data_IF_722058695014
#
_entry.id   IF_722058695014
#
_cell.length_a   1.000
_cell.length_b   1.000
_cell.length_c   1.000
_cell.angle_alpha   90.00
_cell.angle_beta   90.00
_cell.angle_gamma   90.00
#
_symmetry.space_group_name_H-M   'P 1'
#
loop_
_entity.id
_entity.type
_entity.pdbx_description
1 polymer ?
2 non-polymer ?
3 non-polymer ?
4 non-polymer ?
5 water ?
#
# COMPACT_ATOMS: atom_id res chain seq x y z
N UNK A 3 -8.90 22.49 2.53
CA UNK A 3 -7.48 22.38 2.16
C UNK A 3 -6.66 21.80 3.33
N UNK A 4 -7.09 20.64 3.82
CA UNK A 4 -6.63 20.09 5.08
C UNK A 4 -6.10 18.65 4.81
N UNK A 5 -5.06 18.25 5.53
CA UNK A 5 -4.54 16.88 5.49
C UNK A 5 -4.93 16.13 6.74
N UNK A 6 -5.55 14.96 6.59
CA UNK A 6 -5.90 14.09 7.71
C UNK A 6 -4.72 13.19 8.08
N UNK A 7 -4.64 12.80 9.35
CA UNK A 7 -3.64 11.81 9.78
C UNK A 7 -4.31 10.87 10.80
N UNK A 8 -4.11 9.57 10.61
CA UNK A 8 -4.60 8.56 11.59
C UNK A 8 -3.39 7.75 12.10
N UNK A 9 -3.33 7.58 13.42
CA UNK A 9 -2.32 6.77 14.10
C UNK A 9 -2.95 6.38 15.43
N UNK A 10 -2.80 5.11 15.81
CA UNK A 10 -3.26 4.65 17.12
C UNK A 10 -2.24 3.66 17.67
N UNK A 11 -1.71 3.98 18.85
CA UNK A 11 -0.67 3.16 19.49
C UNK A 11 -1.12 1.72 19.74
N UNK A 12 -2.43 1.50 19.79
CA UNK A 12 -2.93 0.12 20.00
C UNK A 12 -2.48 -0.86 18.89
N UNK A 13 -2.14 -0.33 17.70
CA UNK A 13 -1.66 -1.18 16.60
C UNK A 13 -0.24 -1.71 16.85
N UNK A 14 0.45 -1.18 17.88
CA UNK A 14 1.71 -1.76 18.30
C UNK A 14 1.56 -3.13 18.99
N UNK A 15 0.35 -3.54 19.41
CA UNK A 15 0.22 -4.75 20.27
C UNK A 15 0.48 -6.06 19.53
N UNK A 16 0.20 -6.09 18.23
CA UNK A 16 0.55 -7.20 17.37
C UNK A 16 2.08 -7.40 17.40
N UNK A 17 2.52 -8.59 17.77
CA UNK A 17 3.94 -8.82 17.93
C UNK A 17 4.31 -10.27 17.68
N UNK A 18 5.60 -10.55 17.50
CA UNK A 18 6.12 -11.89 17.28
C UNK A 18 6.70 -12.40 18.59
N UNK A 19 5.96 -13.30 19.27
CA UNK A 19 6.39 -13.74 20.59
C UNK A 19 7.61 -14.68 20.57
N UNK A 20 7.95 -15.20 19.39
CA UNK A 20 9.05 -16.16 19.25
C UNK A 20 10.32 -15.51 18.75
N UNK A 21 10.20 -14.33 18.15
CA UNK A 21 11.34 -13.63 17.56
C UNK A 21 11.09 -12.13 17.64
N UNK A 22 11.54 -11.51 18.72
CA UNK A 22 11.23 -10.11 18.99
C UNK A 22 11.96 -9.18 18.02
N UNK A 23 12.91 -9.72 17.26
CA UNK A 23 13.63 -8.95 16.22
C UNK A 23 13.08 -9.10 14.81
N UNK A 24 11.99 -9.82 14.65
CA UNK A 24 11.31 -9.91 13.35
C UNK A 24 11.10 -8.49 12.81
N UNK A 25 11.43 -8.24 11.53
CA UNK A 25 11.45 -6.82 11.10
C UNK A 25 10.10 -6.08 11.07
N UNK A 26 8.98 -6.79 11.04
CA UNK A 26 7.66 -6.12 11.09
C UNK A 26 7.35 -5.76 12.56
N UNK A 27 8.07 -4.77 13.05
CA UNK A 27 8.13 -4.39 14.47
C UNK A 27 7.02 -3.44 14.91
N UNK A 28 6.55 -3.57 16.14
CA UNK A 28 5.61 -2.58 16.70
C UNK A 28 6.09 -1.14 16.53
N UNK A 29 7.41 -0.92 16.68
CA UNK A 29 7.92 0.44 16.69
C UNK A 29 7.99 1.03 15.29
N UNK A 30 7.68 0.27 14.24
CA UNK A 30 7.60 0.89 12.93
C UNK A 30 6.65 2.07 12.94
N UNK A 31 5.46 1.90 13.54
CA UNK A 31 4.45 2.96 13.46
C UNK A 31 4.73 4.06 14.48
N UNK A 32 5.23 3.71 15.67
CA UNK A 32 5.54 4.74 16.68
C UNK A 32 6.72 5.62 16.21
N UNK A 33 7.73 5.01 15.59
CA UNK A 33 8.84 5.81 15.04
C UNK A 33 8.37 6.77 13.96
N UNK A 34 7.53 6.29 13.05
CA UNK A 34 6.99 7.19 12.03
C UNK A 34 6.15 8.34 12.65
N UNK A 35 5.27 8.02 13.59
CA UNK A 35 4.51 9.04 14.29
C UNK A 35 5.40 10.06 15.00
N UNK A 36 6.42 9.60 15.74
CA UNK A 36 7.36 10.53 16.41
C UNK A 36 8.05 11.45 15.43
N UNK A 37 8.48 10.91 14.26
CA UNK A 37 9.17 11.75 13.28
C UNK A 37 8.24 12.87 12.77
N UNK A 38 6.95 12.58 12.63
CA UNK A 38 5.97 13.60 12.25
C UNK A 38 5.86 14.71 13.29
N UNK A 39 5.96 14.34 14.57
CA UNK A 39 5.97 15.35 15.63
C UNK A 39 7.26 16.18 15.57
N UNK A 40 8.40 15.50 15.45
CA UNK A 40 9.71 16.19 15.40
C UNK A 40 9.82 17.19 14.26
N UNK A 41 9.24 16.84 13.13
CA UNK A 41 9.22 17.70 11.96
C UNK A 41 8.08 18.74 11.96
N UNK A 42 7.27 18.74 13.04
CA UNK A 42 6.16 19.70 13.20
C UNK A 42 5.09 19.53 12.14
N UNK A 43 4.93 18.30 11.66
CA UNK A 43 3.89 17.98 10.69
C UNK A 43 2.59 17.60 11.39
N UNK A 44 2.71 16.94 12.55
CA UNK A 44 1.53 16.42 13.24
C UNK A 44 0.52 17.54 13.56
N UNK A 45 1.02 18.65 14.10
CA UNK A 45 0.15 19.76 14.46
C UNK A 45 -0.48 20.49 13.27
N UNK A 46 0.03 20.21 12.07
CA UNK A 46 -0.52 20.77 10.83
C UNK A 46 -1.64 19.91 10.25
N UNK A 47 -1.82 18.69 10.76
CA UNK A 47 -2.82 17.77 10.25
C UNK A 47 -4.06 17.77 11.11
N UNK A 48 -5.17 17.33 10.51
CA UNK A 48 -6.40 17.07 11.24
C UNK A 48 -6.33 15.61 11.67
N UNK A 49 -6.43 15.37 12.96
CA UNK A 49 -6.36 14.02 13.50
C UNK A 49 -7.64 13.27 13.31
N UNK A 50 -7.56 12.16 12.57
CA UNK A 50 -8.73 11.29 12.32
C UNK A 50 -8.62 10.09 13.28
N UNK A 51 -9.72 9.75 14.00
CA UNK A 51 -9.63 8.62 14.93
C UNK A 51 -9.57 7.28 14.24
N UNK A 52 -8.79 6.36 14.81
CA UNK A 52 -8.89 4.94 14.44
C UNK A 52 -10.25 4.36 14.88
N UNK A 53 -10.68 3.30 14.21
CA UNK A 53 -11.80 2.49 14.71
C UNK A 53 -11.57 1.06 14.22
N UNK A 54 -12.32 0.11 14.81
CA UNK A 54 -12.33 -1.26 14.28
C UNK A 54 -13.12 -1.33 12.98
N UNK A 55 -12.57 -1.97 11.95
CA UNK A 55 -13.42 -2.48 10.88
C UNK A 55 -14.42 -3.47 11.49
N UNK A 56 -15.61 -3.51 10.89
CA UNK A 56 -16.60 -4.54 11.26
C UNK A 56 -16.38 -5.79 10.41
N UNK A 57 -16.93 -6.93 10.87
CA UNK A 57 -16.80 -8.14 10.08
C UNK A 57 -17.52 -8.01 8.73
N UNK A 58 -18.64 -7.29 8.72
CA UNK A 58 -19.32 -7.02 7.44
C UNK A 58 -18.39 -6.23 6.47
N UNK A 59 -17.63 -5.26 7.00
CA UNK A 59 -16.69 -4.51 6.13
C UNK A 59 -15.57 -5.42 5.64
N UNK A 60 -15.08 -6.31 6.48
CA UNK A 60 -14.05 -7.27 6.04
C UNK A 60 -14.58 -8.14 4.92
N UNK A 61 -15.87 -8.44 4.96
CA UNK A 61 -16.49 -9.30 3.91
C UNK A 61 -16.62 -8.58 2.55
N UNK A 62 -16.32 -7.28 2.50
CA UNK A 62 -16.19 -6.61 1.20
C UNK A 62 -15.15 -7.29 0.31
N UNK A 63 -14.08 -7.82 0.91
CA UNK A 63 -13.02 -8.51 0.17
C UNK A 63 -12.69 -9.94 0.61
N UNK A 64 -13.03 -10.32 1.85
CA UNK A 64 -12.58 -11.60 2.41
C UNK A 64 -13.72 -12.57 2.62
N UNK A 65 -13.40 -13.86 2.51
CA UNK A 65 -14.39 -14.91 2.79
C UNK A 65 -14.73 -14.90 4.28
N UNK A 66 -15.94 -15.35 4.57
CA UNK A 66 -16.37 -15.50 5.97
C UNK A 66 -15.49 -16.52 6.70
N UNK A 67 -15.04 -17.55 5.99
CA UNK A 67 -14.11 -18.54 6.57
C UNK A 67 -12.79 -17.90 7.04
N UNK A 68 -12.20 -17.09 6.16
CA UNK A 68 -10.92 -16.48 6.46
C UNK A 68 -11.09 -15.53 7.65
N UNK A 69 -12.17 -14.73 7.64
CA UNK A 69 -12.42 -13.80 8.75
C UNK A 69 -12.54 -14.56 10.07
N UNK A 70 -13.34 -15.64 10.04
CA UNK A 70 -13.60 -16.49 11.21
C UNK A 70 -12.31 -17.06 11.77
N UNK A 71 -11.43 -17.54 10.87
CA UNK A 71 -10.16 -18.21 11.26
C UNK A 71 -9.22 -17.20 11.96
N UNK A 72 -9.02 -16.02 11.34
CA UNK A 72 -8.18 -15.03 11.98
C UNK A 72 -8.79 -14.57 13.31
N UNK A 73 -10.13 -14.41 13.36
CA UNK A 73 -10.75 -14.00 14.61
C UNK A 73 -10.53 -15.06 15.72
N UNK A 74 -10.54 -16.34 15.35
CA UNK A 74 -10.33 -17.43 16.35
C UNK A 74 -8.95 -17.38 17.05
N UNK A 75 -7.98 -16.65 16.47
CA UNK A 75 -6.62 -16.56 17.05
C UNK A 75 -6.59 -15.71 18.33
N UNK A 76 -7.62 -14.88 18.54
CA UNK A 76 -7.72 -14.00 19.71
C UNK A 76 -7.56 -14.72 21.06
N UNK A 77 -8.05 -15.95 21.14
CA UNK A 77 -7.98 -16.69 22.40
C UNK A 77 -7.13 -17.96 22.35
N UNK A 78 -6.18 -18.01 21.42
CA UNK A 78 -5.32 -19.18 21.30
C UNK A 78 -4.12 -19.10 22.23
N UNK A 79 -3.72 -20.28 22.71
CA UNK A 79 -2.47 -20.44 23.45
C UNK A 79 -1.30 -20.36 22.45
N UNK A 80 -0.07 -20.02 22.92
CA UNK A 80 1.09 -19.89 22.01
C UNK A 80 1.24 -21.02 20.99
N UNK A 81 1.11 -22.29 21.42
CA UNK A 81 1.32 -23.43 20.53
C UNK A 81 0.38 -23.39 19.32
N UNK A 82 -0.86 -22.98 19.57
CA UNK A 82 -1.85 -22.95 18.51
C UNK A 82 -1.73 -21.72 17.63
N UNK A 83 -1.27 -20.62 18.20
CA UNK A 83 -0.87 -19.43 17.42
C UNK A 83 0.25 -19.78 16.44
N UNK A 84 1.23 -20.54 16.92
CA UNK A 84 2.37 -20.96 16.09
C UNK A 84 1.86 -21.87 14.95
N UNK A 85 1.04 -22.86 15.29
CA UNK A 85 0.47 -23.75 14.30
C UNK A 85 -0.35 -23.00 13.25
N UNK A 86 -1.20 -22.07 13.69
CA UNK A 86 -2.03 -21.32 12.77
C UNK A 86 -1.16 -20.45 11.87
N UNK A 87 -0.23 -19.68 12.44
CA UNK A 87 0.63 -18.79 11.62
C UNK A 87 1.36 -19.62 10.57
N UNK A 88 1.80 -20.83 10.96
CA UNK A 88 2.52 -21.70 10.03
C UNK A 88 1.73 -22.25 8.85
N UNK A 89 0.40 -22.17 8.89
CA UNK A 89 -0.41 -22.55 7.72
C UNK A 89 -0.28 -21.58 6.56
N UNK A 90 0.26 -20.40 6.85
CA UNK A 90 0.40 -19.36 5.83
C UNK A 90 1.86 -19.18 5.40
N UNK A 91 2.05 -18.48 4.31
CA UNK A 91 3.39 -18.07 3.89
C UNK A 91 3.76 -16.81 4.66
N UNK A 92 4.70 -16.94 5.59
CA UNK A 92 5.34 -15.76 6.29
C UNK A 92 4.34 -14.94 7.11
N UNK A 93 3.71 -15.63 8.07
CA UNK A 93 2.83 -15.01 9.03
C UNK A 93 3.23 -15.38 10.45
N UNK A 94 3.28 -14.38 11.34
CA UNK A 94 3.28 -14.61 12.78
C UNK A 94 2.01 -13.99 13.39
N UNK A 95 1.52 -14.62 14.47
CA UNK A 95 0.25 -14.23 15.09
C UNK A 95 0.40 -14.17 16.61
N UNK A 96 -0.11 -13.10 17.22
CA UNK A 96 -0.29 -13.03 18.66
C UNK A 96 -1.78 -12.83 18.96
N UNK A 97 -2.15 -12.80 20.25
CA UNK A 97 -3.59 -12.68 20.61
C UNK A 97 -4.19 -11.33 20.17
N UNK A 98 -3.31 -10.36 19.95
CA UNK A 98 -3.68 -8.99 19.60
C UNK A 98 -3.74 -8.75 18.10
N UNK A 99 -3.28 -9.71 17.29
CA UNK A 99 -3.16 -9.55 15.82
C UNK A 99 -4.46 -9.16 15.13
N UNK A 100 -5.53 -9.87 15.42
CA UNK A 100 -6.83 -9.63 14.80
C UNK A 100 -7.32 -8.21 15.09
N UNK A 101 -7.30 -7.77 16.35
CA UNK A 101 -7.72 -6.42 16.69
C UNK A 101 -6.85 -5.39 15.95
N UNK A 102 -5.54 -5.62 15.92
CA UNK A 102 -4.66 -4.67 15.19
C UNK A 102 -5.02 -4.59 13.71
N UNK A 103 -5.25 -5.74 13.08
CA UNK A 103 -5.68 -5.76 11.67
C UNK A 103 -6.99 -5.03 11.44
N UNK A 104 -7.93 -5.19 12.35
CA UNK A 104 -9.20 -4.48 12.27
C UNK A 104 -8.98 -2.99 12.41
N UNK A 105 -8.10 -2.58 13.32
CA UNK A 105 -7.84 -1.13 13.51
C UNK A 105 -7.14 -0.53 12.30
N UNK A 106 -6.21 -1.26 11.71
CA UNK A 106 -5.55 -0.75 10.50
C UNK A 106 -6.58 -0.48 9.40
N UNK A 107 -7.49 -1.43 9.21
CA UNK A 107 -8.52 -1.27 8.17
C UNK A 107 -9.53 -0.14 8.53
N UNK A 108 -10.08 -0.19 9.75
CA UNK A 108 -11.02 0.85 10.22
C UNK A 108 -10.44 2.28 10.14
N UNK A 109 -9.15 2.43 10.49
CA UNK A 109 -8.44 3.72 10.35
C UNK A 109 -8.49 4.23 8.93
N UNK A 110 -8.24 3.32 7.98
CA UNK A 110 -8.27 3.69 6.56
C UNK A 110 -9.67 4.01 6.05
N UNK A 111 -10.68 3.27 6.51
CA UNK A 111 -12.08 3.62 6.19
C UNK A 111 -12.41 5.04 6.69
N UNK A 112 -12.08 5.37 7.95
CA UNK A 112 -12.39 6.68 8.47
C UNK A 112 -11.64 7.78 7.67
N UNK A 113 -10.42 7.47 7.20
CA UNK A 113 -9.64 8.42 6.39
C UNK A 113 -10.29 8.59 5.02
N UNK A 114 -10.68 7.50 4.35
CA UNK A 114 -11.39 7.58 3.08
C UNK A 114 -12.70 8.36 3.23
N UNK A 115 -13.42 8.08 4.30
CA UNK A 115 -14.66 8.82 4.60
C UNK A 115 -14.40 10.33 4.74
N UNK A 116 -13.36 10.68 5.51
CA UNK A 116 -13.02 12.09 5.72
C UNK A 116 -12.73 12.78 4.41
N UNK A 117 -12.02 12.10 3.50
CA UNK A 117 -11.79 12.66 2.18
C UNK A 117 -13.08 12.80 1.36
N UNK A 118 -13.88 11.74 1.32
CA UNK A 118 -15.01 11.73 0.38
C UNK A 118 -16.18 12.59 0.88
N UNK A 119 -16.21 12.88 2.17
CA UNK A 119 -17.21 13.82 2.71
C UNK A 119 -16.71 15.27 2.67
N UNK A 120 -15.48 15.47 2.21
CA UNK A 120 -14.91 16.83 2.12
C UNK A 120 -14.39 17.39 3.44
N UNK A 121 -14.21 16.56 4.48
CA UNK A 121 -13.64 17.05 5.75
C UNK A 121 -12.14 17.36 5.61
N UNK A 122 -11.45 16.57 4.81
CA UNK A 122 -10.03 16.78 4.46
C UNK A 122 -9.88 16.58 2.96
N UNK A 123 -8.80 17.12 2.38
CA UNK A 123 -8.51 16.93 0.96
C UNK A 123 -7.79 15.59 0.73
N UNK A 124 -6.89 15.26 1.66
CA UNK A 124 -6.01 14.09 1.50
C UNK A 124 -5.69 13.59 2.91
N UNK A 125 -4.98 12.47 3.01
CA UNK A 125 -4.76 11.88 4.34
C UNK A 125 -3.63 10.87 4.31
N UNK A 126 -3.04 10.66 5.50
CA UNK A 126 -2.00 9.63 5.71
C UNK A 126 -2.44 8.67 6.84
N UNK A 127 -2.18 7.36 6.66
CA UNK A 127 -2.58 6.36 7.66
C UNK A 127 -1.35 5.60 8.09
N UNK A 128 -0.95 5.80 9.35
CA UNK A 128 0.23 5.16 9.90
C UNK A 128 -0.24 3.90 10.63
N UNK A 129 -0.30 2.80 9.88
CA UNK A 129 -1.01 1.56 10.39
C UNK A 129 -0.13 0.31 10.22
N UNK A 130 -0.38 -0.70 11.06
CA UNK A 130 0.22 -2.06 10.91
C UNK A 130 -0.79 -2.99 11.62
N UNK A 131 -0.77 -4.29 11.35
CA UNK A 131 0.02 -4.95 10.28
C UNK A 131 -0.36 -4.47 8.87
N UNK A 132 0.51 -4.69 7.90
CA UNK A 132 0.24 -4.35 6.51
C UNK A 132 -0.84 -5.23 5.87
N UNK A 133 -1.18 -4.91 4.62
CA UNK A 133 -2.32 -5.49 3.95
C UNK A 133 -2.13 -6.13 2.60
N UNK A 134 -1.21 -5.66 1.78
CA UNK A 134 -1.35 -5.93 0.33
C UNK A 134 -1.12 -7.40 -0.13
N UNK A 135 -0.49 -8.23 0.70
CA UNK A 135 -0.36 -9.65 0.33
C UNK A 135 -1.58 -10.48 0.73
N UNK A 136 -2.49 -9.93 1.55
CA UNK A 136 -3.65 -10.69 2.02
C UNK A 136 -4.62 -10.92 0.84
N UNK A 137 -5.07 -12.17 0.71
CA UNK A 137 -5.93 -12.62 -0.37
C UNK A 137 -7.36 -12.72 0.18
N UNK A 138 -8.34 -12.91 -0.70
CA UNK A 138 -9.72 -13.14 -0.23
C UNK A 138 -9.79 -14.20 0.87
N UNK A 139 -9.07 -15.30 0.69
CA UNK A 139 -9.27 -16.49 1.53
C UNK A 139 -8.05 -16.83 2.38
N UNK A 140 -7.02 -15.99 2.35
CA UNK A 140 -5.80 -16.33 3.12
C UNK A 140 -4.95 -15.13 3.55
N UNK A 141 -4.19 -15.32 4.64
CA UNK A 141 -3.19 -14.36 5.10
C UNK A 141 -1.84 -14.70 4.44
N UNK A 142 -0.96 -13.70 4.34
CA UNK A 142 0.33 -13.87 3.64
C UNK A 142 1.26 -12.71 3.90
N UNK A 143 2.55 -12.98 4.06
CA UNK A 143 3.55 -11.93 3.99
C UNK A 143 3.32 -10.80 4.98
N UNK A 144 3.05 -11.19 6.23
CA UNK A 144 2.85 -10.27 7.37
C UNK A 144 1.49 -9.59 7.34
N UNK A 145 0.63 -9.96 6.38
CA UNK A 145 -0.68 -9.31 6.18
C UNK A 145 -1.85 -10.24 6.46
N UNK A 146 -2.87 -9.73 7.16
CA UNK A 146 -4.07 -10.56 7.52
C UNK A 146 -5.28 -10.23 6.65
N UNK A 147 -5.58 -8.93 6.52
CA UNK A 147 -6.68 -8.45 5.69
C UNK A 147 -6.13 -7.36 4.77
N UNK A 148 -6.70 -7.26 3.58
CA UNK A 148 -6.13 -6.34 2.60
C UNK A 148 -6.69 -4.94 2.77
N UNK A 149 -6.06 -4.21 3.70
CA UNK A 149 -6.48 -2.86 4.06
C UNK A 149 -6.77 -1.94 2.87
N UNK A 150 -5.86 -1.85 1.91
CA UNK A 150 -6.04 -0.95 0.75
C UNK A 150 -7.22 -1.43 -0.14
N UNK A 151 -7.32 -2.74 -0.39
CA UNK A 151 -8.42 -3.27 -1.21
C UNK A 151 -9.76 -3.02 -0.50
N UNK A 152 -9.80 -3.28 0.82
CA UNK A 152 -11.03 -3.04 1.64
C UNK A 152 -11.40 -1.57 1.55
N UNK A 153 -10.39 -0.69 1.59
CA UNK A 153 -10.64 0.74 1.56
C UNK A 153 -11.26 1.17 0.21
N UNK A 154 -10.77 0.62 -0.89
CA UNK A 154 -11.40 0.90 -2.20
C UNK A 154 -12.86 0.49 -2.22
N UNK A 155 -13.17 -0.71 -1.69
CA UNK A 155 -14.56 -1.17 -1.65
C UNK A 155 -15.40 -0.37 -0.68
N UNK A 156 -14.82 -0.01 0.47
CA UNK A 156 -15.52 0.86 1.41
C UNK A 156 -15.86 2.20 0.74
N UNK A 157 -14.89 2.83 0.08
CA UNK A 157 -15.16 4.06 -0.68
C UNK A 157 -16.33 3.89 -1.68
N UNK A 158 -16.32 2.80 -2.46
CA UNK A 158 -17.45 2.47 -3.35
C UNK A 158 -18.80 2.30 -2.62
N UNK A 159 -18.74 1.75 -1.40
CA UNK A 159 -19.96 1.45 -0.60
C UNK A 159 -20.64 2.71 -0.06
N UNK A 160 -19.94 3.84 -0.08
CA UNK A 160 -20.53 5.13 0.41
C UNK A 160 -20.70 6.14 -0.72
N UNK A 161 -20.41 5.72 -1.96
CA UNK A 161 -20.57 6.61 -3.12
C UNK A 161 -21.34 5.86 -4.21
N UNK A 162 -20.62 5.15 -5.07
CA UNK A 162 -21.25 4.25 -6.06
C UNK A 162 -20.29 3.13 -6.35
N UNK A 163 -20.88 1.97 -6.66
CA UNK A 163 -20.14 0.76 -6.97
C UNK A 163 -19.04 1.01 -8.01
N UNK A 164 -19.30 1.86 -9.00
CA UNK A 164 -18.30 2.13 -10.06
C UNK A 164 -17.36 3.31 -9.83
N UNK A 165 -17.31 3.82 -8.59
CA UNK A 165 -16.38 4.88 -8.28
C UNK A 165 -14.98 4.46 -8.74
N UNK A 166 -14.31 5.31 -9.49
CA UNK A 166 -12.98 4.94 -10.02
C UNK A 166 -11.89 5.15 -8.99
N UNK A 167 -11.30 4.04 -8.56
CA UNK A 167 -10.27 4.10 -7.52
C UNK A 167 -8.96 3.63 -8.16
N UNK A 168 -7.94 4.48 -8.09
CA UNK A 168 -6.57 4.05 -8.45
C UNK A 168 -5.84 3.64 -7.22
N UNK A 169 -5.26 2.43 -7.24
CA UNK A 169 -4.34 2.02 -6.18
C UNK A 169 -2.95 1.97 -6.77
N UNK A 170 -2.06 2.79 -6.25
CA UNK A 170 -0.66 2.75 -6.65
C UNK A 170 0.09 2.08 -5.52
N UNK A 171 0.76 0.98 -5.83
CA UNK A 171 1.43 0.19 -4.81
C UNK A 171 2.93 0.32 -5.05
N UNK A 172 3.58 1.16 -4.24
CA UNK A 172 5.02 1.36 -4.40
C UNK A 172 5.85 0.66 -3.32
N UNK A 173 5.20 -0.16 -2.50
CA UNK A 173 5.93 -1.14 -1.69
C UNK A 173 6.81 -1.94 -2.66
N UNK A 174 8.02 -2.30 -2.24
CA UNK A 174 8.97 -3.02 -3.11
C UNK A 174 8.47 -4.43 -3.52
N UNK A 175 7.46 -4.97 -2.83
CA UNK A 175 6.90 -6.28 -3.15
C UNK A 175 5.62 -6.13 -3.95
N UNK A 176 5.33 -7.12 -4.80
CA UNK A 176 4.03 -7.17 -5.46
C UNK A 176 2.88 -7.36 -4.47
N UNK A 177 1.80 -6.57 -4.61
CA UNK A 177 0.59 -6.76 -3.79
C UNK A 177 -0.25 -7.81 -4.49
N UNK A 178 0.13 -9.08 -4.34
CA UNK A 178 -0.60 -10.20 -4.98
C UNK A 178 -2.07 -10.17 -4.61
N UNK A 179 -2.38 -9.84 -3.34
CA UNK A 179 -3.76 -9.89 -2.87
C UNK A 179 -4.58 -8.82 -3.57
N UNK A 180 -4.00 -7.62 -3.70
CA UNK A 180 -4.71 -6.51 -4.33
C UNK A 180 -4.98 -6.81 -5.82
N UNK A 181 -3.96 -7.32 -6.49
CA UNK A 181 -4.11 -7.70 -7.90
C UNK A 181 -5.27 -8.70 -8.06
N UNK A 182 -5.28 -9.77 -7.23
CA UNK A 182 -6.29 -10.83 -7.36
C UNK A 182 -7.69 -10.34 -7.05
N UNK A 183 -7.81 -9.52 -6.00
CA UNK A 183 -9.13 -9.03 -5.60
C UNK A 183 -9.77 -8.22 -6.73
N UNK A 184 -8.95 -7.45 -7.43
CA UNK A 184 -9.48 -6.56 -8.46
C UNK A 184 -9.23 -7.04 -9.88
N UNK A 185 -8.81 -8.29 -10.07
CA UNK A 185 -8.31 -8.71 -11.40
C UNK A 185 -9.33 -8.58 -12.54
N UNK A 186 -10.62 -8.74 -12.22
CA UNK A 186 -11.71 -8.67 -13.21
C UNK A 186 -12.49 -7.37 -13.13
N UNK A 187 -11.90 -6.38 -12.45
CA UNK A 187 -12.60 -5.15 -12.11
C UNK A 187 -12.04 -3.95 -12.88
N UNK A 188 -12.90 -3.24 -13.62
CA UNK A 188 -12.46 -2.02 -14.36
C UNK A 188 -12.71 -0.74 -13.53
N UNK A 189 -13.29 -0.88 -12.34
CA UNK A 189 -13.48 0.27 -11.44
C UNK A 189 -12.27 0.55 -10.58
N UNK A 190 -11.38 -0.42 -10.44
CA UNK A 190 -10.22 -0.25 -9.56
C UNK A 190 -9.02 -0.57 -10.42
N UNK A 191 -8.25 0.47 -10.72
CA UNK A 191 -6.99 0.34 -11.48
C UNK A 191 -5.86 0.08 -10.49
N UNK A 192 -5.23 -1.09 -10.61
CA UNK A 192 -4.12 -1.48 -9.73
C UNK A 192 -2.82 -1.30 -10.47
N UNK A 193 -1.93 -0.46 -9.94
CA UNK A 193 -0.61 -0.25 -10.56
C UNK A 193 0.43 -0.55 -9.49
N UNK A 194 1.26 -1.57 -9.73
CA UNK A 194 2.30 -1.92 -8.74
C UNK A 194 3.68 -1.77 -9.38
N UNK A 195 4.62 -1.18 -8.65
CA UNK A 195 6.02 -1.27 -9.00
C UNK A 195 6.62 -2.22 -7.97
N UNK A 196 7.52 -3.07 -8.39
CA UNK A 196 8.02 -4.10 -7.43
C UNK A 196 9.23 -4.78 -8.00
N UNK A 197 10.13 -5.12 -7.09
CA UNK A 197 11.22 -6.03 -7.42
C UNK A 197 10.65 -7.42 -7.73
N UNK A 198 11.18 -8.05 -8.78
CA UNK A 198 10.60 -9.30 -9.29
C UNK A 198 11.68 -10.37 -9.45
N UNK A 199 12.79 -10.02 -10.10
CA UNK A 199 13.95 -10.94 -10.31
C UNK A 199 13.49 -12.26 -10.92
N UNK A 200 12.61 -12.17 -11.93
CA UNK A 200 12.12 -13.37 -12.64
C UNK A 200 11.49 -14.40 -11.71
N UNK A 201 10.90 -13.93 -10.62
CA UNK A 201 10.27 -14.84 -9.68
C UNK A 201 11.10 -15.18 -8.44
N UNK A 202 12.35 -14.73 -8.37
CA UNK A 202 13.19 -15.04 -7.20
C UNK A 202 12.82 -14.18 -5.98
N UNK A 203 12.13 -13.06 -6.19
CA UNK A 203 11.86 -12.11 -5.10
C UNK A 203 10.46 -12.38 -4.57
N UNK A 204 10.28 -12.28 -3.27
CA UNK A 204 8.98 -12.55 -2.62
C UNK A 204 7.90 -11.66 -3.29
N UNK A 205 6.70 -12.17 -3.62
CA UNK A 205 6.12 -13.46 -3.17
C UNK A 205 6.32 -14.60 -4.19
N UNK A 206 7.29 -14.47 -5.09
CA UNK A 206 7.83 -15.61 -5.85
C UNK A 206 6.89 -16.22 -6.91
N UNK A 207 6.02 -15.38 -7.47
CA UNK A 207 5.00 -15.81 -8.44
C UNK A 207 5.10 -15.01 -9.73
N UNK A 208 4.88 -15.72 -10.85
CA UNK A 208 4.82 -15.07 -12.15
C UNK A 208 3.57 -14.17 -12.31
N UNK A 209 2.66 -14.20 -11.32
CA UNK A 209 1.51 -13.28 -11.27
C UNK A 209 1.98 -11.82 -11.26
N UNK A 210 3.22 -11.57 -10.77
CA UNK A 210 3.77 -10.22 -10.70
C UNK A 210 4.39 -9.73 -12.02
N UNK A 211 4.37 -10.53 -13.10
CA UNK A 211 5.07 -10.10 -14.30
C UNK A 211 4.24 -9.10 -15.11
N UNK A 212 4.91 -8.38 -16.04
CA UNK A 212 4.30 -7.29 -16.79
C UNK A 212 3.18 -7.73 -17.72
N UNK A 213 3.12 -9.03 -18.05
CA UNK A 213 2.11 -9.53 -18.97
C UNK A 213 0.79 -9.88 -18.28
N UNK A 214 0.71 -9.67 -16.96
CA UNK A 214 -0.53 -9.88 -16.24
C UNK A 214 -1.23 -8.51 -16.22
N UNK A 215 -2.16 -8.37 -17.16
CA UNK A 215 -2.76 -7.05 -17.49
C UNK A 215 -4.21 -6.92 -17.02
N UNK A 216 -4.74 -7.97 -16.37
CA UNK A 216 -6.13 -8.00 -15.95
C UNK A 216 -6.93 -8.98 -16.78
N UNK A 217 -8.12 -9.32 -16.27
CA UNK A 217 -8.93 -10.40 -16.87
C UNK A 217 -10.33 -9.89 -17.15
N UNK A 218 -10.93 -10.37 -18.24
CA UNK A 218 -12.33 -10.09 -18.51
C UNK A 218 -12.55 -8.58 -18.68
N UNK A 219 -13.57 -8.05 -18.01
CA UNK A 219 -13.83 -6.61 -18.11
C UNK A 219 -12.71 -5.79 -17.44
N UNK A 220 -11.88 -6.46 -16.65
CA UNK A 220 -10.71 -5.82 -16.01
C UNK A 220 -9.47 -5.80 -16.88
N UNK A 221 -9.57 -6.25 -18.13
CA UNK A 221 -8.39 -6.26 -18.97
C UNK A 221 -7.87 -4.83 -19.27
N UNK A 222 -6.61 -4.58 -18.94
CA UNK A 222 -5.98 -3.26 -19.06
C UNK A 222 -5.89 -2.56 -17.69
N UNK A 223 -6.59 -3.10 -16.68
CA UNK A 223 -6.73 -2.40 -15.39
C UNK A 223 -5.85 -2.98 -14.27
N UNK A 224 -4.85 -3.74 -14.68
CA UNK A 224 -3.80 -4.26 -13.81
C UNK A 224 -2.46 -3.97 -14.47
N UNK A 225 -1.64 -3.17 -13.81
CA UNK A 225 -0.36 -2.74 -14.38
C UNK A 225 0.77 -3.11 -13.43
N UNK A 226 1.56 -4.12 -13.83
CA UNK A 226 2.70 -4.57 -13.06
C UNK A 226 3.96 -4.05 -13.71
N UNK A 227 4.80 -3.38 -12.90
CA UNK A 227 6.07 -2.80 -13.36
C UNK A 227 7.16 -3.56 -12.56
N UNK A 228 7.69 -4.66 -13.13
CA UNK A 228 8.59 -5.54 -12.42
C UNK A 228 10.06 -5.18 -12.66
N UNK A 229 10.83 -5.06 -11.59
CA UNK A 229 12.28 -4.80 -11.71
C UNK A 229 13.09 -6.09 -11.64
N UNK A 230 14.10 -6.19 -12.48
CA UNK A 230 15.06 -7.29 -12.48
C UNK A 230 16.48 -6.73 -12.55
N UNK A 231 17.46 -7.46 -11.97
CA UNK A 231 18.86 -7.08 -12.12
C UNK A 231 19.27 -6.13 -11.01
N UNK A 232 18.83 -6.37 -9.77
CA UNK A 232 19.36 -5.65 -8.61
C UNK A 232 18.92 -4.19 -8.38
N UNK A 233 19.78 -3.42 -7.70
CA UNK A 233 19.44 -2.10 -7.11
C UNK A 233 18.78 -1.12 -8.09
N UNK A 234 17.61 -0.60 -7.71
CA UNK A 234 16.96 0.53 -8.40
C UNK A 234 16.71 1.65 -7.42
N UNK A 235 16.52 2.86 -7.94
CA UNK A 235 16.36 4.02 -7.04
C UNK A 235 15.55 5.13 -7.68
N UNK A 236 15.82 6.36 -7.28
CA UNK A 236 15.01 7.49 -7.77
C UNK A 236 14.93 7.61 -9.31
N UNK A 237 16.06 7.41 -10.04
CA UNK A 237 15.93 7.61 -11.50
C UNK A 237 14.91 6.65 -12.12
N UNK A 238 14.91 5.39 -11.65
CA UNK A 238 14.05 4.34 -12.22
C UNK A 238 12.59 4.53 -11.82
N UNK A 239 12.38 4.93 -10.57
CA UNK A 239 11.01 5.20 -10.07
C UNK A 239 10.44 6.46 -10.76
N UNK A 240 11.25 7.50 -10.90
CA UNK A 240 10.81 8.69 -11.62
C UNK A 240 10.45 8.38 -13.09
N UNK A 241 11.30 7.60 -13.77
CA UNK A 241 11.01 7.21 -15.16
C UNK A 241 9.74 6.37 -15.25
N UNK A 242 9.54 5.41 -14.34
CA UNK A 242 8.32 4.59 -14.33
C UNK A 242 7.05 5.47 -14.13
N UNK A 243 7.14 6.45 -13.26
CA UNK A 243 6.04 7.39 -13.09
C UNK A 243 5.79 8.25 -14.34
N UNK A 244 6.86 8.76 -14.94
CA UNK A 244 6.76 9.61 -16.13
C UNK A 244 6.18 8.87 -17.33
N UNK A 245 6.67 7.64 -17.57
CA UNK A 245 6.27 6.94 -18.79
C UNK A 245 5.03 6.10 -18.64
N UNK A 246 4.73 5.65 -17.42
CA UNK A 246 3.68 4.64 -17.20
C UNK A 246 2.63 5.06 -16.19
N UNK A 247 3.03 5.26 -14.92
CA UNK A 247 2.05 5.50 -13.87
C UNK A 247 1.18 6.72 -14.18
N UNK A 248 1.81 7.86 -14.49
CA UNK A 248 1.05 9.11 -14.63
C UNK A 248 0.21 9.18 -15.91
N UNK A 249 0.75 8.72 -17.07
CA UNK A 249 -0.12 8.79 -18.26
C UNK A 249 -1.33 7.85 -18.15
N UNK A 250 -1.12 6.63 -17.65
CA UNK A 250 -2.23 5.69 -17.42
C UNK A 250 -3.24 6.27 -16.41
N UNK A 251 -2.74 6.79 -15.29
CA UNK A 251 -3.63 7.36 -14.28
C UNK A 251 -4.44 8.50 -14.84
N UNK A 252 -3.80 9.40 -15.60
CA UNK A 252 -4.56 10.52 -16.15
C UNK A 252 -5.67 10.05 -17.10
N UNK A 253 -5.41 9.00 -17.87
CA UNK A 253 -6.42 8.45 -18.80
C UNK A 253 -7.57 7.73 -18.07
N UNK A 254 -7.24 7.07 -16.96
CA UNK A 254 -8.24 6.45 -16.10
C UNK A 254 -9.13 7.48 -15.40
N UNK A 255 -8.56 8.65 -15.07
CA UNK A 255 -9.26 9.73 -14.38
C UNK A 255 -9.90 9.25 -13.04
N UNK A 256 -9.04 8.81 -12.08
CA UNK A 256 -9.58 8.26 -10.82
C UNK A 256 -10.34 9.33 -10.04
N UNK A 257 -11.29 8.89 -9.24
CA UNK A 257 -12.04 9.79 -8.34
C UNK A 257 -11.49 9.70 -6.91
N UNK A 258 -10.60 8.73 -6.67
CA UNK A 258 -9.92 8.58 -5.37
C UNK A 258 -8.60 7.85 -5.69
N UNK A 259 -7.51 8.27 -5.04
CA UNK A 259 -6.22 7.56 -5.18
C UNK A 259 -5.85 7.00 -3.81
N UNK A 260 -5.55 5.72 -3.78
CA UNK A 260 -4.99 5.08 -2.61
C UNK A 260 -3.57 4.67 -2.90
N UNK A 261 -2.67 4.96 -1.98
CA UNK A 261 -1.28 4.52 -2.16
C UNK A 261 -1.01 3.41 -1.15
N UNK A 262 -0.69 2.23 -1.69
CA UNK A 262 -0.17 1.13 -0.87
C UNK A 262 1.30 1.50 -0.69
N UNK A 263 1.54 2.27 0.38
CA UNK A 263 2.81 2.98 0.56
C UNK A 263 3.70 2.19 1.49
N UNK A 264 4.29 1.11 0.97
CA UNK A 264 5.43 0.50 1.67
C UNK A 264 6.63 1.39 1.44
N UNK A 265 7.55 1.43 2.40
CA UNK A 265 8.80 2.17 2.26
C UNK A 265 9.99 1.22 2.31
N UNK A 266 9.79 0.03 1.78
CA UNK A 266 10.86 -0.97 1.69
C UNK A 266 11.62 -0.94 0.38
N UNK A 267 11.25 -0.07 -0.57
CA UNK A 267 12.19 0.27 -1.66
C UNK A 267 13.17 1.37 -1.21
N UNK A 268 13.10 1.80 0.06
CA UNK A 268 13.95 2.90 0.53
C UNK A 268 15.42 2.54 0.67
N UNK A 269 16.29 3.49 0.33
CA UNK A 269 17.69 3.44 0.74
C UNK A 269 17.78 2.98 2.23
N UNK A 270 18.58 1.95 2.50
CA UNK A 270 18.74 1.44 3.89
C UNK A 270 17.86 0.24 4.26
N UNK A 271 16.86 -0.08 3.44
CA UNK A 271 15.96 -1.19 3.81
C UNK A 271 16.68 -2.54 3.63
N UNK A 272 16.72 -3.38 4.69
CA UNK A 272 17.40 -4.69 4.61
C UNK A 272 16.70 -5.73 3.74
N UNK A 273 15.40 -5.56 3.53
CA UNK A 273 14.64 -6.54 2.77
C UNK A 273 14.53 -6.14 1.31
N UNK A 274 14.44 -4.84 1.03
CA UNK A 274 14.21 -4.39 -0.35
C UNK A 274 15.44 -4.32 -1.25
N UNK A 275 16.57 -3.90 -0.69
CA UNK A 275 17.80 -3.78 -1.43
C UNK A 275 17.83 -2.65 -2.45
N UNK A 276 16.88 -1.72 -2.35
CA UNK A 276 16.80 -0.58 -3.28
C UNK A 276 17.23 0.72 -2.63
N UNK A 277 17.17 1.82 -3.40
CA UNK A 277 17.81 3.08 -3.03
C UNK A 277 16.90 4.27 -3.21
N UNK A 278 15.58 4.08 -3.17
CA UNK A 278 14.67 5.25 -3.27
C UNK A 278 14.87 6.17 -2.05
N UNK A 279 14.99 7.46 -2.31
CA UNK A 279 15.33 8.45 -1.24
C UNK A 279 14.06 9.12 -0.70
N UNK A 280 14.16 9.81 0.46
CA UNK A 280 12.94 10.47 0.97
C UNK A 280 12.42 11.50 -0.02
N UNK A 281 13.36 12.20 -0.68
CA UNK A 281 13.02 13.20 -1.69
C UNK A 281 12.33 12.52 -2.87
N UNK A 282 12.82 11.32 -3.24
CA UNK A 282 12.13 10.51 -4.26
C UNK A 282 10.67 10.23 -3.87
N UNK A 283 10.43 9.68 -2.67
CA UNK A 283 9.03 9.47 -2.24
C UNK A 283 8.22 10.75 -2.25
N UNK A 284 8.82 11.88 -1.85
CA UNK A 284 8.10 13.15 -1.87
C UNK A 284 7.69 13.51 -3.30
N UNK A 285 8.59 13.34 -4.28
CA UNK A 285 8.21 13.67 -5.64
C UNK A 285 7.10 12.76 -6.17
N UNK A 286 7.17 11.47 -5.87
CA UNK A 286 6.10 10.53 -6.26
C UNK A 286 4.75 10.95 -5.69
N UNK A 287 4.75 11.33 -4.42
CA UNK A 287 3.53 11.85 -3.75
C UNK A 287 3.00 13.09 -4.49
N UNK A 288 3.89 14.06 -4.75
CA UNK A 288 3.50 15.31 -5.40
C UNK A 288 2.85 15.04 -6.78
N UNK A 289 3.40 14.07 -7.52
CA UNK A 289 2.82 13.70 -8.81
C UNK A 289 1.40 13.17 -8.64
N UNK A 290 1.22 12.26 -7.68
CA UNK A 290 -0.10 11.67 -7.47
C UNK A 290 -1.14 12.68 -7.01
N UNK A 291 -0.69 13.74 -6.33
CA UNK A 291 -1.58 14.82 -5.92
C UNK A 291 -2.27 15.56 -7.08
N UNK A 292 -1.74 15.41 -8.30
CA UNK A 292 -2.36 16.03 -9.49
C UNK A 292 -3.60 15.30 -9.96
N UNK A 293 -3.86 14.12 -9.36
CA UNK A 293 -4.98 13.26 -9.77
C UNK A 293 -6.16 13.44 -8.82
N UNK A 294 -7.36 13.12 -9.31
CA UNK A 294 -8.55 12.95 -8.48
C UNK A 294 -8.83 14.21 -7.62
N UNK A 295 -8.54 15.40 -8.17
CA UNK A 295 -8.70 16.67 -7.45
C UNK A 295 -7.99 16.65 -6.10
N UNK A 296 -6.86 15.95 -6.06
CA UNK A 296 -6.05 15.84 -4.87
C UNK A 296 -6.48 14.84 -3.82
N UNK A 297 -7.48 14.03 -4.15
CA UNK A 297 -8.03 13.08 -3.16
C UNK A 297 -7.11 11.84 -3.08
N UNK A 298 -6.12 11.91 -2.19
CA UNK A 298 -5.06 10.89 -2.06
C UNK A 298 -5.00 10.42 -0.60
N UNK A 299 -5.04 9.10 -0.40
CA UNK A 299 -4.88 8.53 0.94
C UNK A 299 -3.64 7.64 0.90
N UNK A 300 -2.63 7.98 1.71
CA UNK A 300 -1.35 7.21 1.78
C UNK A 300 -1.44 6.20 2.92
N UNK A 301 -1.33 4.91 2.59
CA UNK A 301 -1.52 3.81 3.57
C UNK A 301 -0.20 3.08 3.76
N UNK A 302 0.36 3.08 4.97
CA UNK A 302 1.60 2.31 5.20
C UNK A 302 1.42 0.80 4.92
N UNK A 303 2.36 0.24 4.15
CA UNK A 303 2.46 -1.20 3.93
C UNK A 303 3.74 -1.69 4.58
N UNK A 304 4.74 -2.15 3.80
CA UNK A 304 6.03 -2.57 4.38
C UNK A 304 7.02 -1.43 4.56
N UNK A 305 8.28 -1.79 4.77
CA UNK A 305 9.34 -0.79 5.07
C UNK A 305 9.87 -1.03 6.48
N UNK A 306 11.17 -1.35 6.57
CA UNK A 306 11.73 -1.97 7.79
C UNK A 306 12.91 -1.28 8.40
N UNK A 307 13.50 -0.31 7.67
CA UNK A 307 14.55 0.48 8.28
C UNK A 307 13.82 1.60 9.01
N UNK A 308 13.88 1.60 10.35
CA UNK A 308 13.05 2.55 11.12
C UNK A 308 13.33 4.02 10.76
N UNK A 309 14.60 4.38 10.60
CA UNK A 309 14.97 5.73 10.21
C UNK A 309 14.48 6.05 8.78
N UNK A 310 14.71 5.13 7.86
CA UNK A 310 14.28 5.34 6.46
C UNK A 310 12.78 5.52 6.34
N UNK A 311 12.00 4.67 7.01
CA UNK A 311 10.54 4.77 6.81
C UNK A 311 9.99 6.02 7.50
N UNK A 312 10.62 6.40 8.61
CA UNK A 312 10.17 7.60 9.30
C UNK A 312 10.41 8.89 8.51
N UNK A 313 11.57 8.99 7.88
CA UNK A 313 11.90 10.15 7.08
C UNK A 313 11.09 10.12 5.78
N UNK A 314 10.94 8.94 5.17
CA UNK A 314 10.27 8.88 3.86
C UNK A 314 8.77 9.15 4.01
N UNK A 315 8.12 8.51 5.00
CA UNK A 315 6.69 8.76 5.12
C UNK A 315 6.41 10.21 5.56
N UNK A 316 7.25 10.77 6.43
CA UNK A 316 7.08 12.18 6.84
C UNK A 316 7.19 13.12 5.63
N UNK A 317 8.10 12.83 4.69
CA UNK A 317 8.22 13.68 3.52
C UNK A 317 6.98 13.60 2.62
N UNK A 318 6.33 12.43 2.56
CA UNK A 318 5.07 12.30 1.82
C UNK A 318 3.99 13.19 2.47
N UNK A 319 3.90 13.14 3.78
CA UNK A 319 2.93 14.01 4.50
C UNK A 319 3.19 15.50 4.25
N UNK A 320 4.46 15.91 4.26
CA UNK A 320 4.88 17.27 3.91
C UNK A 320 4.34 17.67 2.54
N UNK A 321 4.45 16.76 1.57
CA UNK A 321 3.85 17.02 0.26
C UNK A 321 2.33 17.18 0.30
N UNK A 322 1.63 16.26 0.99
CA UNK A 322 0.19 16.36 1.14
C UNK A 322 -0.26 17.70 1.71
N UNK A 323 0.54 18.20 2.66
CA UNK A 323 0.29 19.51 3.28
C UNK A 323 0.57 20.71 2.37
N UNK A 324 1.10 20.45 1.19
CA UNK A 324 1.32 21.51 0.18
C UNK A 324 2.71 22.12 0.19
N UNK A 325 3.67 21.51 0.89
CA UNK A 325 5.07 22.03 0.90
C UNK A 325 5.71 21.85 -0.48
N UNK A 326 6.66 22.71 -0.82
CA UNK A 326 7.28 22.68 -2.15
C UNK A 326 8.07 21.38 -2.34
N UNK A 327 7.88 20.69 -3.50
CA UNK A 327 8.56 19.41 -3.75
C UNK A 327 10.07 19.59 -3.88
N UNK A 328 10.82 18.48 -3.87
CA UNK A 328 12.22 18.60 -4.27
C UNK A 328 12.40 18.80 -5.78
N UNK A 329 13.59 19.26 -6.13
CA UNK A 329 14.07 19.27 -7.50
C UNK A 329 15.32 18.41 -7.64
N UNK A 330 15.15 17.11 -7.40
CA UNK A 330 15.95 15.96 -7.93
C UNK A 330 16.77 16.19 -9.20
N UNK A 335 21.30 8.36 -15.63
CA UNK A 335 20.73 7.45 -16.63
C UNK A 335 20.24 6.19 -15.94
N UNK A 336 19.20 5.57 -16.49
CA UNK A 336 18.63 4.35 -15.85
C UNK A 336 19.53 3.15 -15.99
N UNK A 337 19.47 2.25 -15.02
CA UNK A 337 20.00 0.90 -15.18
C UNK A 337 19.37 0.30 -16.46
N UNK A 338 20.18 -0.38 -17.25
CA UNK A 338 19.74 -1.01 -18.52
C UNK A 338 18.48 -1.86 -18.38
N UNK A 339 18.47 -2.68 -17.33
CA UNK A 339 17.34 -3.59 -17.12
C UNK A 339 16.06 -2.84 -16.78
N UNK A 340 16.19 -1.65 -16.18
CA UNK A 340 15.00 -0.80 -15.89
C UNK A 340 14.36 -0.27 -17.18
N UNK A 341 15.20 0.13 -18.16
CA UNK A 341 14.66 0.50 -19.47
C UNK A 341 13.94 -0.68 -20.08
N UNK A 342 14.52 -1.87 -19.96
CA UNK A 342 13.88 -3.07 -20.49
C UNK A 342 12.51 -3.32 -19.82
N UNK A 343 12.43 -3.15 -18.50
CA UNK A 343 11.18 -3.35 -17.78
C UNK A 343 10.14 -2.35 -18.22
N UNK A 344 10.55 -1.08 -18.31
CA UNK A 344 9.56 -0.07 -18.68
C UNK A 344 9.05 -0.33 -20.09
N UNK A 345 9.93 -0.70 -21.02
CA UNK A 345 9.49 -0.94 -22.41
C UNK A 345 8.59 -2.18 -22.52
N UNK A 346 8.86 -3.19 -21.68
CA UNK A 346 7.96 -4.34 -21.66
C UNK A 346 6.55 -3.97 -21.19
N UNK A 347 6.45 -3.12 -20.18
CA UNK A 347 5.14 -2.72 -19.69
C UNK A 347 4.44 -1.83 -20.73
N UNK A 348 5.20 -0.93 -21.35
CA UNK A 348 4.62 -0.08 -22.42
C UNK A 348 4.03 -0.90 -23.55
N UNK A 349 4.75 -1.94 -23.97
CA UNK A 349 4.24 -2.81 -25.03
C UNK A 349 2.99 -3.59 -24.55
N UNK A 350 2.99 -4.02 -23.28
CA UNK A 350 1.86 -4.79 -22.72
C UNK A 350 0.59 -3.95 -22.61
N UNK A 351 0.75 -2.66 -22.34
CA UNK A 351 -0.39 -1.77 -22.06
C UNK A 351 -0.84 -0.83 -23.16
N UNK A 352 -0.02 -0.64 -24.18
CA UNK A 352 -0.42 0.19 -25.35
C UNK A 352 -1.77 -0.25 -25.98
N UNK A 353 -2.14 -1.57 -25.97
CA UNK A 353 -3.47 -1.93 -26.55
C UNK A 353 -4.62 -1.34 -25.74
N UNK A 354 -4.39 -0.97 -24.48
CA UNK A 354 -5.47 -0.53 -23.58
C UNK A 354 -5.47 0.96 -23.29
N UNK A 355 -4.32 1.62 -23.41
CA UNK A 355 -4.16 3.01 -23.00
C UNK A 355 -3.59 3.81 -24.16
N UNK A 356 -4.42 4.67 -24.75
CA UNK A 356 -4.02 5.48 -25.91
C UNK A 356 -2.80 6.35 -25.60
N UNK A 357 -2.70 6.81 -24.35
CA UNK A 357 -1.57 7.68 -23.95
C UNK A 357 -0.19 7.04 -24.08
N UNK A 358 -0.14 5.71 -24.23
CA UNK A 358 1.13 5.00 -24.32
C UNK A 358 1.58 4.80 -25.76
N UNK A 359 0.75 5.21 -26.70
CA UNK A 359 1.01 4.96 -28.13
C UNK A 359 1.86 6.04 -28.77
#
# INVERSE_FOLDING_TARGET
>A
SSPITGLVYDQRMMLHHNMWDSHHPELPQRISRIFSRHEELRLLSRCHRIPARLATEEELALCHSSKHISIIKSSEHMKPRDLNRLGDEYNSIFISNESYTCALLAAGSCFNSAQAILTGQVRNAVAIVRPPGHHAEKDTACGFCFFNTAALTARYAQSITRESLRVLIVDWDVHHGNGTQHIFEEDDSVLYISLHRYEDGAFFPNSEDANYDKVGLGKGRGYNVNIPWNGGKMGDPEYMAAFHHLVMPIAREFAPELVLVSAGFDAARGDPLGGFQVTPEGYAHLTHQLMSLAAGRVLIILEGGYNLTSISESMSMCTSMLLGDSPPSLDHLTPLKTSATVSINNVLRAHAPFWSSLR
#
